data_IF_387375814811
#
_entry.id   IF_387375814811
#
_cell.length_a   1.000
_cell.length_b   1.000
_cell.length_c   1.000
_cell.angle_alpha   90.00
_cell.angle_beta   90.00
_cell.angle_gamma   90.00
#
_symmetry.space_group_name_H-M   'P 1'
#
loop_
_entity.id
_entity.type
_entity.pdbx_description
1 polymer ?
#
# COMPACT_ATOMS: atom_id res chain seq x y z
N UNK A 1 -8.28 12.99 -34.48
CA UNK A 1 -9.01 12.97 -33.04
C UNK A 1 -7.35 13.24 -32.27
N UNK A 2 -6.87 14.64 -32.31
CA UNK A 2 -5.93 14.76 -31.60
C UNK A 2 -5.97 14.52 -30.28
N UNK A 3 -5.69 13.44 -29.68
CA UNK A 3 -5.58 12.97 -28.13
C UNK A 3 -4.26 13.41 -27.18
N UNK A 4 -5.22 14.94 -26.29
CA UNK A 4 -4.86 15.66 -25.53
C UNK A 4 -3.61 14.08 -24.43
N UNK A 5 -2.84 14.21 -24.27
CA UNK A 5 -1.69 13.28 -23.98
C UNK A 5 -1.98 14.22 -22.40
N UNK A 6 -2.80 14.10 -21.69
CA UNK A 6 -3.10 14.58 -20.16
C UNK A 6 -1.51 14.13 -19.23
N UNK A 7 -1.55 15.05 -18.68
CA UNK A 7 -0.47 14.92 -17.62
C UNK A 7 -0.77 13.80 -16.43
N UNK A 8 0.42 13.23 -16.27
CA UNK A 8 0.60 11.92 -15.07
C UNK A 8 -0.61 12.65 -14.03
N UNK A 9 -0.28 13.61 -13.17
CA UNK A 9 -0.91 14.00 -12.37
C UNK A 9 -2.20 14.03 -12.72
N UNK A 10 -2.87 14.74 -13.69
CA UNK A 10 -4.40 14.75 -14.32
C UNK A 10 -5.21 13.01 -14.10
N UNK A 11 -3.79 12.20 -14.77
CA UNK A 11 -4.47 10.92 -15.27
C UNK A 11 -4.66 10.19 -13.47
N UNK A 12 -4.03 10.32 -12.85
CA UNK A 12 -3.47 10.03 -11.80
C UNK A 12 -5.12 10.39 -10.73
N UNK A 13 -5.47 11.58 -10.55
CA UNK A 13 -6.81 12.18 -9.98
C UNK A 13 -7.78 11.43 -10.57
N UNK A 14 -8.18 10.81 -12.00
CA UNK A 14 -9.08 10.43 -12.48
C UNK A 14 -9.44 8.98 -12.15
N UNK A 15 -8.33 8.39 -11.09
CA UNK A 15 -8.10 6.83 -11.23
C UNK A 15 -8.67 6.88 -9.45
N UNK A 16 -9.72 5.52 -9.30
CA UNK A 16 -10.70 5.23 -8.32
C UNK A 16 -9.50 4.81 -7.25
N UNK A 17 -9.84 5.30 -5.64
CA UNK A 17 -8.69 4.48 -5.04
C UNK A 17 -9.70 4.43 -3.82
N UNK A 18 -9.31 3.45 -2.73
CA UNK A 18 -9.62 3.61 -1.32
C UNK A 18 -8.83 3.99 -0.84
N UNK A 19 -9.41 4.46 0.65
CA UNK A 19 -9.15 5.24 1.41
C UNK A 19 -8.11 3.72 2.47
N UNK A 20 -7.39 3.68 3.26
CA UNK A 20 -6.64 3.12 4.41
C UNK A 20 -6.40 4.29 4.93
N UNK A 21 -6.49 4.30 6.53
CA UNK A 21 -6.18 5.16 7.76
C UNK A 21 -4.61 5.00 7.84
N UNK A 22 -3.89 6.10 7.94
CA UNK A 22 -2.20 6.17 8.23
C UNK A 22 -1.88 5.13 9.92
N UNK A 23 -3.08 5.13 10.54
CA UNK A 23 -2.98 4.33 12.03
C UNK A 23 -2.24 3.30 11.68
N UNK A 24 -3.19 2.17 10.21
CA UNK A 24 -2.70 0.63 10.11
C UNK A 24 -1.56 0.61 9.42
N UNK A 25 -0.61 1.98 8.57
CA UNK A 25 0.50 1.57 8.08
C UNK A 25 1.51 0.86 9.30
N UNK A 26 1.27 1.24 10.40
CA UNK A 26 2.42 0.84 11.39
C UNK A 26 1.80 -0.72 11.85
N UNK A 27 2.14 -1.62 10.82
CA UNK A 27 1.52 -3.00 11.12
C UNK A 27 1.65 -3.79 11.99
N UNK A 28 3.06 -3.81 12.12
CA UNK A 28 3.91 -3.97 13.84
C UNK A 28 2.93 -3.92 14.68
N UNK A 29 2.01 -2.30 15.19
CA UNK A 29 1.52 -2.18 16.25
C UNK A 29 -0.25 -3.27 16.31
N UNK A 30 -0.27 -4.14 15.52
CA UNK A 30 -1.76 -4.47 15.16
C UNK A 30 -1.89 -6.12 15.32
N UNK A 31 -0.80 -6.29 16.57
CA UNK A 31 -0.67 -7.32 16.70
C UNK A 31 -0.61 -8.43 15.86
N UNK A 32 -0.43 -10.16 16.35
CA UNK A 32 -0.25 -10.78 15.47
C UNK A 32 -1.04 -10.69 13.89
N UNK A 33 0.15 -10.51 12.99
CA UNK A 33 -0.27 -10.76 11.25
C UNK A 33 -0.97 -9.66 11.09
N UNK A 34 -1.05 -8.12 11.64
CA UNK A 34 -1.56 -6.96 11.51
C UNK A 34 -1.29 -6.48 9.59
N UNK A 35 0.12 -7.11 9.20
CA UNK A 35 -0.19 -7.04 7.62
C UNK A 35 -1.02 -7.83 6.76
N UNK A 36 -2.02 -8.71 7.55
CA UNK A 36 -3.05 -9.71 6.81
C UNK A 36 -4.13 -8.60 7.11
N UNK A 37 -4.57 -8.19 8.01
CA UNK A 37 -5.38 -7.60 8.65
C UNK A 37 -5.84 -6.33 7.68
N UNK A 38 -4.37 -5.57 7.23
CA UNK A 38 -4.79 -4.57 6.33
C UNK A 38 -5.03 -4.93 5.12
N UNK A 39 -4.19 -5.80 4.70
CA UNK A 39 -4.34 -6.64 3.55
C UNK A 39 -5.66 -6.81 3.01
N UNK A 40 -6.60 -8.09 3.64
CA UNK A 40 -8.08 -8.32 4.32
C UNK A 40 -8.62 -6.78 3.80
N UNK A 41 -8.91 -5.57 4.39
CA UNK A 41 -9.37 -4.44 4.88
C UNK A 41 -9.29 -3.89 3.20
N UNK A 42 -7.99 -3.55 2.72
CA UNK A 42 -8.25 -3.60 1.28
C UNK A 42 -8.93 -3.80 0.50
N UNK A 43 -8.67 -5.35 0.55
CA UNK A 43 -9.76 -6.35 -0.09
C UNK A 43 -11.14 -6.22 -0.03
N UNK A 44 -11.64 -6.28 0.66
CA UNK A 44 -13.10 -5.69 1.35
C UNK A 44 -13.41 -4.68 0.89
N UNK A 45 -12.86 -3.36 1.56
CA UNK A 45 -13.12 -1.97 0.87
C UNK A 45 -12.96 -2.09 -0.56
N UNK A 46 -12.26 -2.84 -1.67
CA UNK A 46 -12.25 -3.31 -2.88
C UNK A 46 -13.31 -3.55 -3.45
N UNK A 47 -13.76 -4.49 -3.09
CA UNK A 47 -15.07 -4.92 -3.30
C UNK A 47 -16.59 -4.13 -2.70
N UNK A 48 -16.14 -3.37 -1.96
CA UNK A 48 -17.12 -2.84 -1.32
C UNK A 48 -17.61 -1.72 -2.52
N UNK A 49 -16.95 -1.44 -3.00
CA UNK A 49 -16.82 -0.01 -4.25
C UNK A 49 -18.51 -0.61 -4.86
N UNK A 50 -19.48 -0.69 -4.69
CA UNK A 50 -20.80 -1.08 -5.29
C UNK A 50 -22.29 -0.33 -4.91
N UNK A 51 -23.18 -0.09 -5.16
CA UNK A 51 -24.64 0.28 -5.54
C UNK A 51 -24.98 0.31 -3.71
N UNK A 52 -24.30 -0.69 -3.00
CA UNK A 52 -24.75 -0.95 -1.42
C UNK A 52 -23.43 -0.07 -0.54
N UNK A 53 -22.21 -0.23 -0.84
CA UNK A 53 -21.05 -0.11 -0.41
C UNK A 53 -20.42 -1.21 0.58
N UNK A 54 -20.80 -2.35 0.43
CA UNK A 54 -21.12 -3.30 1.08
C UNK A 54 -20.37 -4.41 0.47
N UNK A 55 -19.35 -5.45 1.03
CA UNK A 55 -18.61 -6.57 0.15
C UNK A 55 -19.28 -7.64 0.52
N UNK A 56 -19.81 -8.37 -0.73
CA UNK A 56 -20.34 -10.20 -0.22
C UNK A 56 -19.22 -11.12 -0.26
N UNK A 57 -18.64 -11.48 0.96
CA UNK A 57 -17.67 -12.45 1.35
C UNK A 57 -17.05 -13.12 2.03
N UNK A 58 -16.16 -14.16 2.28
CA UNK A 58 -16.25 -15.28 3.74
C UNK A 58 -15.13 -15.30 3.47
N UNK A 59 -14.63 -16.20 4.70
CA UNK A 59 -13.30 -17.22 4.72
C UNK A 59 -12.78 -17.65 3.43
N UNK A 60 -13.35 -18.14 2.78
CA UNK A 60 -12.91 -19.07 1.77
C UNK A 60 -12.86 -18.35 0.19
N UNK A 61 -13.36 -17.00 0.48
CA UNK A 61 -13.14 -16.18 -0.64
C UNK A 61 -11.49 -15.68 -0.66
N UNK A 62 -12.16 -14.94 0.88
CA UNK A 62 -10.82 -14.39 1.25
C UNK A 62 -9.18 -14.27 1.03
N UNK A 63 -9.44 -16.15 1.32
CA UNK A 63 -8.29 -16.72 1.29
C UNK A 63 -7.49 -17.19 -0.46
N UNK A 64 -8.61 -16.85 -1.10
CA UNK A 64 -8.04 -16.68 -2.56
C UNK A 64 -7.12 -15.53 -2.92
N UNK A 65 -7.23 -14.52 -2.77
CA UNK A 65 -6.81 -13.10 -2.55
C UNK A 65 -5.19 -12.93 -2.20
N UNK A 66 -4.87 -13.97 -0.54
CA UNK A 66 -4.00 -14.11 -0.48
C UNK A 66 -3.12 -15.16 -1.00
N UNK A 67 -3.57 -15.70 -2.45
CA UNK A 67 -2.95 -16.62 -3.15
C UNK A 67 -2.41 -18.08 -2.32
N UNK A 68 -3.37 -18.80 -1.09
CA UNK A 68 -2.98 -20.05 -0.49
C UNK A 68 -3.90 -20.83 -0.78
N UNK A 69 -3.98 -22.24 -0.46
CA UNK A 69 -4.78 -23.12 -1.00
C UNK A 69 -6.10 -23.15 0.16
N UNK A 70 -6.95 -23.29 -0.62
CA UNK A 70 -8.63 -23.15 0.30
C UNK A 70 -8.81 -24.76 0.99
N UNK A 71 -8.26 -25.18 0.97
CA UNK A 71 -7.91 -26.23 1.87
C UNK A 71 -7.10 -26.87 3.28
N UNK A 72 -6.26 -25.74 3.45
CA UNK A 72 -5.76 -25.46 4.48
C UNK A 72 -6.05 -25.20 5.68
N UNK A 73 -6.46 -25.86 7.06
CA UNK A 73 -6.90 -25.29 8.26
C UNK A 73 -6.24 -24.28 8.68
N UNK A 74 -5.26 -24.20 8.75
CA UNK A 74 -4.51 -23.36 9.38
C UNK A 74 -4.69 -21.89 8.94
N UNK A 75 -4.59 -22.00 7.33
CA UNK A 75 -4.97 -20.46 6.47
C UNK A 75 -6.32 -19.94 6.98
N UNK A 76 -7.40 -21.10 7.07
CA UNK A 76 -8.62 -21.06 7.26
C UNK A 76 -8.19 -20.37 8.55
N UNK A 77 -7.99 -20.20 9.77
CA UNK A 77 -7.80 -20.04 11.00
C UNK A 77 -7.59 -18.32 11.15
N UNK A 78 -6.49 -18.54 10.72
CA UNK A 78 -6.05 -17.08 10.66
C UNK A 78 -6.47 -16.08 9.82
N UNK A 79 -7.16 -16.42 9.08
CA UNK A 79 -8.31 -15.61 7.47
C UNK A 79 -9.45 -14.94 8.72
N UNK A 80 -9.98 -16.32 9.31
CA UNK A 80 -11.40 -15.82 10.04
C UNK A 80 -10.63 -14.92 11.01
N UNK A 81 -9.67 -15.42 11.98
CA UNK A 81 -8.91 -14.18 12.95
C UNK A 81 -9.09 -12.75 12.58
N UNK A 82 -8.38 -12.77 11.60
CA UNK A 82 -8.21 -11.46 10.95
C UNK A 82 -9.41 -10.76 10.78
N UNK A 83 -10.41 -11.41 9.96
CA UNK A 83 -11.89 -10.61 9.97
C UNK A 83 -12.58 -10.01 11.37
N UNK A 84 -12.30 -11.22 11.93
CA UNK A 84 -12.86 -10.82 13.64
C UNK A 84 -12.11 -9.98 14.17
N UNK A 85 -10.30 -9.36 14.04
CA UNK A 85 -10.06 -8.24 14.65
C UNK A 85 -10.24 -7.15 13.79
N UNK A 86 -10.42 -7.18 12.31
CA UNK A 86 -11.26 -6.11 11.98
C UNK A 86 -12.03 -5.35 12.60
N UNK A 87 -13.06 -6.52 12.77
CA UNK A 87 -14.26 -5.92 13.27
C UNK A 87 -14.07 -5.57 14.99
N UNK A 88 -13.26 -6.09 15.70
CA UNK A 88 -13.12 -5.59 16.60
C UNK A 88 -12.22 -4.57 16.98
N UNK A 89 -11.23 -4.32 16.03
CA UNK A 89 -11.01 -2.80 15.90
C UNK A 89 -12.05 -1.60 15.20
N UNK A 90 -12.89 -2.20 14.98
CA UNK A 90 -14.07 -1.45 14.41
C UNK A 90 -13.77 -0.89 12.90
N UNK A 91 -12.90 -1.59 12.17
CA UNK A 91 -12.64 -0.92 10.89
C UNK A 91 -13.88 -1.61 9.81
N UNK A 92 -14.19 -2.54 10.42
CA UNK A 92 -15.20 -3.50 9.41
C UNK A 92 -16.90 -3.63 10.61
N UNK A 93 -17.83 -4.24 9.58
CA UNK A 93 -19.08 -4.58 10.38
C UNK A 93 -19.29 -5.61 9.59
N UNK A 94 -19.73 -6.70 9.85
CA UNK A 94 -19.95 -8.09 9.32
C UNK A 94 -21.41 -8.91 9.85
N UNK A 95 -22.58 -8.61 8.90
CA UNK A 95 -23.58 -8.85 9.08
C UNK A 95 -23.75 -10.22 8.09
N UNK A 96 -25.10 -11.03 8.76
CA UNK A 96 -25.66 -11.90 8.07
C UNK A 96 -26.67 -12.06 6.71
N UNK A 97 -27.14 -10.84 6.88
CA UNK A 97 -28.15 -10.74 6.08
C UNK A 97 -28.10 -8.98 5.34
N UNK A 98 -28.64 -8.73 3.96
CA UNK A 98 -28.39 -7.69 3.20
C UNK A 98 -28.89 -6.55 3.70
N UNK A 99 -29.36 -6.59 4.84
CA UNK A 99 -30.04 -5.05 5.89
C UNK A 99 -29.39 -5.01 6.87
N UNK A 100 -28.04 -5.55 7.00
CA UNK A 100 -27.41 -5.14 7.88
C UNK A 100 -27.66 -5.11 9.67
N UNK A 101 -28.89 -5.73 9.31
CA UNK A 101 -29.74 -6.56 11.20
C UNK A 101 -28.57 -6.78 12.04
N UNK A 102 -28.29 -8.13 11.74
CA UNK A 102 -27.45 -9.41 12.07
C UNK A 102 -26.34 -9.12 12.16
N UNK A 103 -25.65 -8.68 13.11
CA UNK A 103 -24.21 -8.17 12.98
C UNK A 103 -23.80 -10.15 13.24
N UNK A 104 -22.21 -10.37 13.00
CA UNK A 104 -22.19 -11.98 13.43
C UNK A 104 -20.37 -11.62 14.16
N UNK A 105 -20.41 -12.26 15.09
CA UNK A 105 -19.46 -12.35 16.00
C UNK A 105 -18.43 -13.61 15.86
N UNK A 106 -19.31 -15.16 15.09
CA UNK A 106 -18.48 -15.77 14.79
C UNK A 106 -18.47 -16.68 13.39
N UNK A 107 -17.49 -16.60 12.53
CA UNK A 107 -17.61 -16.70 11.05
C UNK A 107 -17.38 -18.25 10.63
N UNK A 108 -18.46 -18.96 10.27
CA UNK A 108 -18.47 -20.53 9.35
C UNK A 108 -17.36 -20.54 8.20
N UNK A 109 -16.57 -20.61 7.79
CA UNK A 109 -16.02 -21.10 7.15
C UNK A 109 -16.55 -21.12 5.52
N UNK A 110 -17.39 -21.36 5.48
CA UNK A 110 -18.26 -21.79 4.16
C UNK A 110 -19.11 -20.97 3.69
N UNK A 111 -19.69 -19.95 4.75
CA UNK A 111 -20.56 -19.01 4.26
C UNK A 111 -19.73 -17.77 3.80
N UNK A 112 -20.91 -16.53 3.34
CA UNK A 112 -20.45 -15.40 2.32
C UNK A 112 -21.31 -14.48 3.73
N UNK A 113 -20.64 -13.70 4.31
CA UNK A 113 -21.20 -12.88 4.78
C UNK A 113 -21.17 -11.37 4.57
N UNK A 114 -22.15 -10.10 4.77
CA UNK A 114 -22.22 -8.84 3.94
C UNK A 114 -20.84 -7.78 5.03
N UNK A 115 -19.53 -7.87 3.81
CA UNK A 115 -18.96 -7.16 5.14
C UNK A 115 -18.66 -5.32 4.59
N UNK A 116 -19.10 -4.39 5.61
CA UNK A 116 -19.21 -3.07 5.66
C UNK A 116 -17.99 -2.78 6.33
N UNK A 117 -17.37 -1.67 5.25
CA UNK A 117 -16.49 -0.75 5.78
C UNK A 117 -16.53 0.17 6.77
N UNK A 118 -15.98 0.51 7.76
CA UNK A 118 -16.95 1.87 8.68
C UNK A 118 -16.30 3.13 8.34
N UNK A 119 -14.85 3.27 7.50
CA UNK A 119 -13.70 4.45 7.41
C UNK A 119 -13.13 4.82 8.40
N UNK A 120 -13.30 4.17 9.84
CA UNK A 120 -13.05 4.49 11.00
C UNK A 120 -11.02 4.54 10.54
N UNK A 121 -10.94 5.99 11.98
CA UNK A 121 -9.88 6.87 11.85
C UNK A 121 -9.36 7.36 10.48
N UNK A 122 -10.22 7.07 9.57
CA UNK A 122 -9.79 7.80 7.82
C UNK A 122 -9.69 9.30 7.91
N UNK A 123 -10.33 10.04 8.74
CA UNK A 123 -10.80 11.82 9.12
C UNK A 123 -9.22 12.37 9.65
N UNK A 124 -8.51 11.18 10.35
CA UNK A 124 -7.16 11.89 11.15
C UNK A 124 -5.86 11.67 10.18
N UNK A 125 -6.61 11.54 8.57
CA UNK A 125 -5.54 11.06 7.51
C UNK A 125 -5.63 9.77 7.16
N UNK A 126 -5.48 9.91 5.86
CA UNK A 126 -5.50 8.63 5.23
C UNK A 126 -3.94 8.27 3.72
N UNK A 127 -3.72 7.06 3.51
CA UNK A 127 -3.06 6.87 2.45
C UNK A 127 -4.37 6.52 1.25
N UNK A 128 -3.87 6.88 -0.20
CA UNK A 128 -4.93 6.98 -1.32
C UNK A 128 -4.42 5.34 -1.78
N UNK A 129 -5.54 4.08 -2.06
CA UNK A 129 -5.12 3.15 -2.18
C UNK A 129 -5.64 2.81 -3.70
N UNK A 130 -4.50 2.69 -4.63
CA UNK A 130 -5.46 2.99 -6.19
C UNK A 130 -5.80 1.41 -6.53
N UNK A 131 -6.97 1.36 -7.31
CA UNK A 131 -7.66 -0.13 -7.38
C UNK A 131 -6.57 -0.70 -8.50
N UNK A 132 -6.02 0.11 -9.49
CA UNK A 132 -4.91 -0.83 -10.24
C UNK A 132 -3.57 -1.43 -9.90
N UNK A 133 -3.72 -1.18 -8.86
CA UNK A 133 -2.15 -1.12 -7.64
C UNK A 133 -2.67 -2.22 -7.13
N UNK A 134 -4.15 -2.07 -6.06
CA UNK A 134 -4.00 -3.47 -5.75
C UNK A 134 -4.33 -4.68 -6.42
N UNK A 135 -4.85 -4.40 -7.73
CA UNK A 135 -5.33 -5.71 -8.67
C UNK A 135 -4.28 -5.86 -9.11
N UNK A 136 -2.85 -5.58 -9.16
CA UNK A 136 -1.70 -5.75 -9.86
C UNK A 136 -0.68 -6.69 -8.35
N UNK A 137 -0.84 -6.48 -7.26
CA UNK A 137 -0.72 -6.93 -6.33
C UNK A 137 -1.60 -8.25 -5.98
N UNK A 138 -2.85 -8.52 -5.97
CA UNK A 138 -3.76 -9.22 -6.27
C UNK A 138 -2.71 -10.91 -7.12
N UNK A 139 -2.47 -10.05 -8.49
CA UNK A 139 -2.54 -11.11 -9.36
C UNK A 139 -0.76 -11.64 -9.47
N UNK A 140 0.10 -11.05 -8.30
CA UNK A 140 1.38 -11.54 -8.48
C UNK A 140 1.10 -13.03 -7.82
N UNK A 141 2.36 -13.93 -8.35
CA UNK A 141 3.02 -14.84 -8.14
C UNK A 141 3.62 -15.19 -6.98
N UNK A 142 3.14 -14.43 -5.69
CA UNK A 142 3.79 -14.73 -4.17
C UNK A 142 2.87 -15.07 -3.28
N UNK A 143 3.21 -15.88 -2.31
CA UNK A 143 2.75 -16.24 -1.15
C UNK A 143 2.55 -15.08 0.44
N UNK A 144 3.49 -14.18 -0.62
CA UNK A 144 3.88 -12.96 1.07
C UNK A 144 3.27 -11.66 0.39
N UNK A 145 2.07 -11.54 -0.24
CA UNK A 145 1.15 -10.29 -1.26
C UNK A 145 0.77 -9.72 0.20
N UNK A 146 0.17 -9.91 1.17
CA UNK A 146 0.40 -9.20 2.54
C UNK A 146 1.36 -8.40 2.82
N UNK A 147 2.79 -8.95 3.18
CA UNK A 147 3.64 -8.26 3.11
C UNK A 147 4.57 -7.32 1.87
N UNK A 148 3.81 -8.15 1.22
CA UNK A 148 3.84 -6.92 0.02
C UNK A 148 3.65 -5.55 0.14
N UNK A 149 2.00 -5.84 0.42
CA UNK A 149 0.97 -4.61 0.66
C UNK A 149 1.35 -4.04 1.74
N UNK A 150 1.87 -4.25 3.34
CA UNK A 150 2.48 -3.55 4.29
C UNK A 150 3.53 -3.29 3.78
N UNK A 151 4.48 -3.22 2.95
CA UNK A 151 5.81 -2.68 2.17
C UNK A 151 5.11 -0.94 1.70
N UNK A 152 4.12 -1.96 0.74
CA UNK A 152 3.82 -0.96 -0.21
C UNK A 152 3.06 0.24 0.28
N UNK A 153 2.40 0.19 1.19
CA UNK A 153 1.34 0.84 2.16
C UNK A 153 2.50 1.67 2.75
N UNK A 154 3.33 1.88 3.52
CA UNK A 154 4.21 2.10 3.72
C UNK A 154 4.95 3.11 2.73
N UNK A 155 5.16 3.06 1.72
CA UNK A 155 5.42 4.06 0.66
C UNK A 155 4.67 4.89 0.26
N UNK A 156 3.50 4.32 -0.59
CA UNK A 156 2.32 5.12 -0.52
C UNK A 156 2.07 6.54 0.62
N UNK A 157 0.94 5.82 1.82
CA UNK A 157 1.09 6.50 2.52
C UNK A 157 1.95 7.51 3.74
N UNK A 158 3.24 7.53 2.99
CA UNK A 158 4.56 8.80 2.51
C UNK A 158 4.49 9.11 1.70
N UNK A 159 3.85 9.26 0.67
CA UNK A 159 4.00 10.35 -0.23
C UNK A 159 3.53 11.57 -0.20
N UNK A 160 3.85 12.41 -0.10
CA UNK A 160 3.32 13.66 0.02
C UNK A 160 2.55 14.26 -1.32
N UNK A 161 1.26 14.76 -1.15
CA UNK A 161 0.35 15.98 -1.66
C UNK A 161 -0.28 16.90 -1.24
N UNK A 162 0.41 18.21 -1.15
CA UNK A 162 0.00 19.36 -0.98
C UNK A 162 -1.44 19.72 -1.83
N UNK A 163 -2.30 20.06 -1.25
CA UNK A 163 -3.56 20.65 -1.98
C UNK A 163 -3.64 21.81 -1.81
N UNK A 164 -2.36 22.56 -1.69
CA UNK A 164 -2.27 24.04 -1.60
C UNK A 164 -1.72 24.44 -2.82
N UNK A 165 -2.37 25.01 -3.85
CA UNK A 165 -1.51 26.46 -4.64
C UNK A 165 -0.24 25.67 -5.65
N UNK A 166 -1.01 26.20 -6.78
CA UNK A 166 -0.18 26.54 -8.21
C UNK A 166 0.70 25.63 -8.74
N UNK A 167 1.83 24.96 -8.16
CA UNK A 167 2.52 23.80 -8.69
C UNK A 167 3.09 22.36 -7.56
N UNK A 168 2.83 22.28 -6.28
CA UNK A 168 3.70 21.59 -5.59
C UNK A 168 2.48 20.53 -5.47
N UNK A 169 2.23 19.84 -5.86
CA UNK A 169 1.80 18.22 -6.21
C UNK A 169 3.13 17.44 -6.58
N UNK A 170 3.60 16.97 -6.41
CA UNK A 170 4.92 15.95 -6.58
C UNK A 170 4.30 14.67 -5.58
N UNK A 171 3.97 13.65 -6.49
CA UNK A 171 3.59 12.47 -5.66
C UNK A 171 4.69 11.57 -5.23
N UNK A 172 6.00 11.67 -4.36
CA UNK A 172 6.71 10.97 -4.23
C UNK A 172 7.17 10.90 -2.85
N UNK A 173 7.67 9.57 -2.54
CA UNK A 173 8.10 9.08 -1.10
C UNK A 173 9.88 8.88 -1.31
N UNK A 174 10.19 9.11 0.05
CA UNK A 174 11.78 9.09 0.29
C UNK A 174 11.80 8.64 1.95
N UNK A 175 10.82 7.81 2.19
CA UNK A 175 10.54 6.86 3.41
C UNK A 175 12.02 5.77 3.22
N UNK A 176 12.45 5.84 4.30
CA UNK A 176 13.94 4.57 4.56
C UNK A 176 13.52 3.41 5.15
N UNK A 177 14.16 2.54 3.94
CA UNK A 177 14.08 1.18 4.42
C UNK A 177 14.25 0.75 6.12
N UNK A 178 14.73 1.15 6.54
CA UNK A 178 14.57 0.97 8.40
C UNK A 178 13.42 1.16 8.78
N UNK A 179 12.44 2.69 8.24
CA UNK A 179 11.65 3.03 9.06
C UNK A 179 10.17 1.92 8.02
N UNK A 180 10.04 1.49 7.29
CA UNK A 180 9.47 1.05 6.37
C UNK A 180 9.94 -1.12 7.56
N UNK A 181 11.01 -1.20 7.71
CA UNK A 181 11.09 -2.29 8.48
C UNK A 181 10.24 -2.21 10.12
N UNK A 182 11.45 -1.00 10.54
CA UNK A 182 10.26 -0.36 11.97
C UNK A 182 8.84 -0.43 12.00
N UNK A 183 8.06 -0.19 10.74
CA UNK A 183 6.73 -0.14 11.00
C UNK A 183 5.81 -1.44 10.74
N UNK A 184 6.50 -1.92 10.29
CA UNK A 184 6.24 -3.34 9.73
C UNK A 184 6.28 -4.83 10.48
N UNK A 185 7.71 -4.14 10.99
CA UNK A 185 8.54 -5.67 11.87
C UNK A 185 9.05 -6.19 10.58
N UNK A 186 8.82 -6.38 9.22
CA UNK A 186 9.42 -6.93 8.37
C UNK A 186 11.04 -7.02 8.36
N UNK A 187 11.77 -8.14 8.18
CA UNK A 187 13.07 -8.17 8.16
C UNK A 187 13.67 -7.28 6.60
N UNK A 188 14.54 -6.43 7.47
CA UNK A 188 15.24 -5.79 5.97
C UNK A 188 15.93 -6.35 4.60
N UNK A 189 16.32 -7.52 4.23
CA UNK A 189 16.43 -8.33 3.54
C UNK A 189 14.86 -8.07 2.43
N UNK A 190 14.24 -8.90 3.07
CA UNK A 190 12.58 -8.81 2.94
C UNK A 190 12.17 -7.71 2.19
N UNK A 191 12.05 -6.67 3.27
CA UNK A 191 11.68 -5.55 2.18
C UNK A 191 12.56 -5.17 1.26
N UNK A 192 13.87 -4.85 1.42
CA UNK A 192 14.15 -4.52 -0.33
C UNK A 192 13.68 -5.84 -1.30
N UNK A 193 13.44 -6.92 -1.17
CA UNK A 193 12.93 -7.71 -2.07
C UNK A 193 11.39 -7.36 -2.65
N UNK A 194 10.66 -7.14 -1.54
CA UNK A 194 9.23 -6.76 -1.20
C UNK A 194 9.14 -5.54 -2.31
N UNK A 195 9.87 -4.83 -2.10
CA UNK A 195 10.44 -3.23 -3.30
C UNK A 195 10.09 -3.52 -4.66
N UNK A 196 11.57 -4.15 -4.53
CA UNK A 196 12.06 -4.62 -5.89
C UNK A 196 10.60 -5.01 -6.66
N UNK A 197 9.98 -6.27 -5.77
CA UNK A 197 8.90 -7.16 -6.60
C UNK A 197 7.38 -6.09 -7.04
N UNK A 198 7.88 -4.87 -6.29
CA UNK A 198 6.77 -3.73 -6.91
C UNK A 198 7.50 -2.85 -7.68
N UNK A 199 8.62 -2.66 -8.25
CA UNK A 199 9.15 -2.45 -9.39
C UNK A 199 8.83 -3.20 -10.76
N UNK A 200 9.27 -4.55 -10.66
CA UNK A 200 9.19 -5.51 -11.63
C UNK A 200 7.48 -6.04 -12.21
N UNK A 201 6.46 -5.22 -11.53
CA UNK A 201 4.96 -5.56 -11.02
C UNK A 201 4.60 -3.91 -11.93
N UNK A 202 5.32 -3.24 -12.07
CA UNK A 202 5.10 -1.92 -12.58
C UNK A 202 4.44 -1.08 -11.50
N UNK A 203 4.15 -1.16 -10.20
CA UNK A 203 3.40 -0.47 -9.37
C UNK A 203 3.78 0.84 -8.74
N UNK A 204 5.41 0.76 -8.34
CA UNK A 204 6.32 2.06 -7.83
C UNK A 204 7.35 1.72 -9.10
N UNK A 205 7.83 2.85 -8.81
CA UNK A 205 8.87 3.32 -9.60
C UNK A 205 10.14 3.85 -9.00
N UNK A 206 11.65 3.82 -8.67
CA UNK A 206 12.48 3.50 -7.69
C UNK A 206 13.70 4.03 -8.24
N UNK A 207 14.26 5.15 -8.14
CA UNK A 207 15.58 5.64 -8.25
C UNK A 207 16.24 6.03 -6.88
N UNK A 208 17.65 5.84 -6.64
CA UNK A 208 18.44 6.28 -5.60
C UNK A 208 19.57 7.10 -6.18
N UNK A 209 19.89 8.14 -5.12
CA UNK A 209 21.08 8.74 -5.21
C UNK A 209 22.08 8.58 -4.03
N UNK A 210 23.79 8.86 -4.50
CA UNK A 210 24.33 9.08 -3.31
C UNK A 210 25.03 10.45 -3.18
N UNK A 211 24.39 10.91 -2.23
CA UNK A 211 24.52 12.50 -1.69
C UNK A 211 25.74 12.27 -1.17
N UNK A 212 26.79 13.67 -1.66
CA UNK A 212 27.76 14.11 -0.64
C UNK A 212 28.68 13.10 -0.52
N UNK A 213 28.97 11.77 -1.47
CA UNK A 213 29.77 10.30 -1.57
C UNK A 213 28.95 9.66 -0.45
N UNK A 214 28.46 9.85 0.85
CA UNK A 214 28.45 9.31 1.82
C UNK A 214 26.87 8.43 2.31
N UNK A 215 26.22 9.55 1.65
CA UNK A 215 24.05 9.32 2.03
C UNK A 215 23.30 8.17 0.68
N UNK A 216 23.13 6.79 0.78
CA UNK A 216 22.42 7.21 -0.75
C UNK A 216 20.89 6.33 -0.08
N UNK A 217 19.90 7.04 -0.86
CA UNK A 217 18.90 7.81 -0.66
C UNK A 217 18.11 7.30 -1.72
N UNK A 218 17.11 6.29 -1.26
CA UNK A 218 15.71 5.78 -1.98
C UNK A 218 14.58 7.04 -2.20
N UNK A 219 14.14 7.52 -3.64
CA UNK A 219 13.27 8.29 -4.07
C UNK A 219 12.30 7.23 -4.91
N UNK A 220 11.30 7.41 -4.82
CA UNK A 220 9.84 6.63 -5.07
C UNK A 220 8.61 7.28 -5.50
N UNK A 221 8.32 7.19 -6.72
CA UNK A 221 6.71 7.57 -6.94
C UNK A 221 6.22 6.30 -7.71
N UNK A 222 4.94 6.18 -7.56
CA UNK A 222 4.10 5.43 -8.49
C UNK A 222 4.04 5.46 -9.86
N UNK A 223 3.83 4.18 -10.48
CA UNK A 223 4.99 4.06 -12.04
C UNK A 223 4.10 5.14 -13.15
N UNK A 224 3.02 4.97 -12.46
CA UNK A 224 2.34 6.80 -13.74
C UNK A 224 3.04 7.65 -13.93
N UNK A 225 3.83 7.70 -13.11
CA UNK A 225 4.65 9.13 -12.47
C UNK A 225 6.45 8.92 -12.81
N UNK A 226 6.75 7.77 -13.27
CA UNK A 226 8.13 7.26 -13.63
C UNK A 226 9.14 8.55 -14.26
N UNK A 227 8.45 8.78 -15.06
CA UNK A 227 9.17 9.95 -16.54
C UNK A 227 9.43 11.15 -15.58
N UNK A 228 9.05 11.05 -14.40
CA UNK A 228 8.83 12.64 -13.79
C UNK A 228 9.88 12.53 -12.24
N UNK A 229 10.13 10.74 -11.75
CA UNK A 229 11.09 10.70 -10.59
C UNK A 229 11.87 11.64 -10.54
N UNK A 230 12.83 11.19 -11.17
CA UNK A 230 14.24 11.84 -11.26
C UNK A 230 14.77 13.35 -11.30
N UNK A 231 13.46 13.71 -11.95
CA UNK A 231 13.53 15.85 -11.90
C UNK A 231 12.72 16.25 -10.52
N UNK A 232 11.78 15.19 -10.20
CA UNK A 232 11.22 15.03 -8.96
C UNK A 232 12.18 15.21 -7.67
N UNK A 233 12.64 13.94 -7.74
CA UNK A 233 13.85 13.76 -6.43
C UNK A 233 15.25 14.89 -6.25
N UNK A 234 15.40 15.05 -7.64
CA UNK A 234 16.40 15.84 -7.43
C UNK A 234 16.35 17.38 -6.90
N UNK A 235 14.91 17.89 -7.34
CA UNK A 235 14.68 19.36 -6.20
C UNK A 235 14.77 18.86 -5.22
N UNK A 236 14.23 17.83 -4.76
CA UNK A 236 13.90 17.59 -2.88
C UNK A 236 15.14 17.17 -2.95
N UNK A 237 16.05 16.71 -3.67
CA UNK A 237 17.18 16.02 -2.68
C UNK A 237 18.18 17.54 -2.38
N UNK A 238 18.20 18.28 -3.23
CA UNK A 238 18.75 19.72 -3.14
C UNK A 238 18.03 20.60 -1.95
N UNK A 239 16.74 20.53 -2.00
CA UNK A 239 16.16 20.88 -0.75
C UNK A 239 16.45 20.58 0.91
N UNK A 240 16.82 19.06 0.80
CA UNK A 240 16.54 18.51 1.98
C UNK A 240 18.16 18.48 2.46
N UNK A 241 19.12 17.86 1.36
CA UNK A 241 20.71 18.38 1.94
C UNK A 241 21.58 19.68 1.57
N UNK A 242 21.02 20.61 1.20
CA UNK A 242 21.49 21.59 0.76
C UNK A 242 22.35 22.05 0.50
N UNK A 243 22.55 21.27 -1.20
CA UNK A 243 22.92 20.69 -2.00
C UNK A 243 22.59 21.44 -3.38
N UNK A 244 23.66 20.80 -4.42
CA UNK A 244 23.88 21.05 -5.64
C UNK A 244 23.68 19.55 -6.21
N UNK A 245 22.78 19.55 -7.59
CA UNK A 245 22.46 18.42 -8.57
C UNK A 245 23.81 18.16 -8.84
N UNK A 246 25.04 19.45 -9.08
CA UNK A 246 26.34 18.11 -9.18
C UNK A 246 27.36 17.17 -8.14
N UNK A 247 26.54 17.43 -6.80
CA UNK A 247 27.29 16.68 -5.48
C UNK A 247 26.15 15.33 -5.29
N UNK A 248 25.28 15.16 -6.69
CA UNK A 248 24.40 13.93 -6.44
C UNK A 248 25.21 12.74 -7.52
N UNK A 249 25.83 11.54 -7.06
CA UNK A 249 26.40 10.86 -8.15
C UNK A 249 25.42 9.53 -7.86
N UNK A 250 25.25 9.12 -9.24
CA UNK A 250 24.16 8.12 -9.62
C UNK A 250 22.90 8.61 -9.24
N UNK A 251 21.78 7.87 -10.12
CA UNK A 251 20.69 7.99 -11.13
C UNK A 251 19.79 6.97 -11.19
N UNK A 252 20.54 5.81 -10.67
CA UNK A 252 20.11 4.29 -10.84
C UNK A 252 18.67 3.86 -10.96
N UNK A 253 17.75 3.03 -11.80
CA UNK A 253 16.56 2.83 -11.87
C UNK A 253 16.79 1.42 -10.62
N UNK A 254 15.54 1.76 -10.17
CA UNK A 254 15.63 0.54 -8.78
C UNK A 254 16.20 1.63 -7.63
N UNK A 255 15.80 -0.17 -6.55
CA UNK A 255 15.60 0.11 -5.13
C UNK A 255 17.56 -0.43 -4.64
N UNK A 256 17.90 0.95 -4.34
CA UNK A 256 18.98 0.49 -2.88
C UNK A 256 18.68 0.04 -1.69
N UNK A 257 19.66 -0.72 -1.58
CA UNK A 257 19.35 -1.36 0.04
C UNK A 257 19.56 -0.17 1.44
N UNK A 258 20.21 1.10 0.69
CA UNK A 258 20.70 2.66 1.20
C UNK A 258 21.72 2.44 2.06
N UNK A 259 22.82 0.84 1.72
CA UNK A 259 23.90 1.25 2.57
C UNK A 259 24.78 2.31 2.04
N UNK A 260 25.40 2.72 2.69
CA UNK A 260 26.27 3.94 2.14
C UNK A 260 27.23 3.50 1.25
N UNK A 261 28.73 3.85 0.78
CA UNK A 261 29.70 3.26 -0.60
C UNK A 261 30.15 2.84 0.98
N UNK A 262 30.70 1.19 0.60
CA UNK A 262 31.54 0.90 2.11
C UNK A 262 33.04 1.18 1.61
#
# INVERSE_FOLDING_TARGET
MNAETKSTTKRERLESFIKISKSLMETKSLDKNGELDVYHLAIIKSLSNNFQGVAYTGVTHMMRFIGMSTEQSLTKARTKESLIRLQEMGHIEICEDIAMENMVNDLKPANNYFMKPTGKDEEWGFAKVFYKDIQKIIAMKSDYKSKVFATYINVIGNMFYDSTGTDKNVPISFIRIDTIVKNTGINRKSVVEYLKALVEEEILYFIHFHINNSITKNYCTRWIHKEHTSKWAIRLAEYHYRTDQGKFKGGAVGVSDERGVS
#
